data_IF_261339261224
#
_entry.id   IF_261339261224
#
_cell.length_a   1.000
_cell.length_b   1.000
_cell.length_c   1.000
_cell.angle_alpha   90.00
_cell.angle_beta   90.00
_cell.angle_gamma   90.00
#
_symmetry.space_group_name_H-M   'P 1'
#
loop_
_entity.id
_entity.type
_entity.pdbx_description
1 polymer ?
#
# COMPACT_ATOMS: atom_id res chain seq x y z
N UNK A 1 5.63 -16.14 -6.37
CA UNK A 1 4.89 -15.46 -7.19
C UNK A 1 5.00 -14.46 -8.54
N UNK A 2 4.03 -13.97 -8.88
CA UNK A 2 4.19 -12.96 -10.23
C UNK A 2 4.75 -11.43 -9.61
N UNK A 3 3.69 -11.09 -8.90
CA UNK A 3 3.55 -10.11 -7.81
C UNK A 3 3.67 -9.88 -6.34
N UNK A 4 5.32 -9.22 -5.65
CA UNK A 4 4.93 -9.29 -3.97
C UNK A 4 4.42 -8.00 -3.60
N UNK A 5 3.22 -7.70 -2.55
CA UNK A 5 3.22 -6.49 -1.52
C UNK A 5 4.05 -6.45 -0.58
N UNK A 6 4.51 -5.31 0.05
CA UNK A 6 4.72 -5.08 1.69
C UNK A 6 4.55 -3.92 1.98
N UNK A 7 5.12 -3.37 3.28
CA UNK A 7 5.43 -2.06 3.33
C UNK A 7 6.72 -0.83 2.81
N UNK A 8 6.07 -0.04 2.48
CA UNK A 8 7.35 1.22 2.43
C UNK A 8 8.20 1.35 3.36
N UNK A 9 9.18 1.59 3.60
CA UNK A 9 10.38 1.28 4.16
C UNK A 9 10.14 2.37 5.52
N UNK A 10 8.96 3.32 5.46
CA UNK A 10 9.03 3.52 6.79
C UNK A 10 7.53 3.31 7.60
N UNK A 11 7.05 2.18 7.09
CA UNK A 11 6.03 1.21 7.30
C UNK A 11 4.35 1.70 7.54
N UNK A 12 4.28 2.93 6.32
CA UNK A 12 3.25 3.70 6.07
C UNK A 12 2.82 4.44 7.06
N UNK A 13 2.54 3.92 8.53
CA UNK A 13 2.62 5.07 9.50
C UNK A 13 3.51 5.36 10.62
N UNK A 14 4.88 4.29 10.22
CA UNK A 14 5.99 4.39 11.14
C UNK A 14 5.65 3.39 12.33
N UNK A 15 4.84 2.71 12.30
CA UNK A 15 5.02 1.20 13.17
C UNK A 15 6.19 0.61 13.26
N UNK A 16 6.85 0.21 14.18
CA UNK A 16 7.98 -0.61 14.28
C UNK A 16 8.01 -2.12 13.56
N UNK A 17 6.99 -2.66 13.77
CA UNK A 17 6.35 -4.24 13.29
C UNK A 17 6.40 -3.66 11.46
N UNK A 18 5.75 -2.65 11.04
CA UNK A 18 5.79 -2.40 9.66
C UNK A 18 6.86 -2.50 8.77
N UNK A 19 7.78 -1.90 10.01
CA UNK A 19 9.20 -1.24 9.12
C UNK A 19 9.83 -2.58 8.95
N UNK A 20 9.42 -3.53 9.87
CA UNK A 20 10.64 -5.14 9.99
C UNK A 20 9.58 -5.77 9.23
N UNK A 21 8.84 -5.61 9.10
CA UNK A 21 8.34 -6.68 8.04
C UNK A 21 8.91 -5.70 6.48
N UNK A 22 9.12 -4.79 6.17
CA UNK A 22 9.49 -3.96 4.90
C UNK A 22 10.85 -4.48 4.80
N UNK A 23 11.76 -4.83 6.02
CA UNK A 23 12.81 -5.27 5.67
C UNK A 23 13.19 -6.84 5.78
N UNK A 24 12.21 -7.64 6.15
CA UNK A 24 12.19 -8.85 6.02
C UNK A 24 11.87 -9.26 4.38
N UNK A 25 10.84 -8.94 4.28
CA UNK A 25 10.53 -9.24 3.02
C UNK A 25 11.35 -9.08 1.87
N UNK A 26 11.79 -7.16 1.81
CA UNK A 26 12.63 -7.04 0.76
C UNK A 26 13.59 -7.81 0.55
N UNK A 27 14.59 -8.39 1.87
CA UNK A 27 15.40 -9.26 1.99
C UNK A 27 15.46 -11.00 1.63
N UNK A 28 14.25 -11.38 1.63
CA UNK A 28 13.22 -12.60 1.05
C UNK A 28 13.35 -12.11 -0.32
N UNK A 29 13.04 -11.09 -0.99
CA UNK A 29 12.84 -11.10 -2.42
C UNK A 29 14.04 -10.91 -2.74
N UNK A 30 15.15 -10.83 -2.73
CA UNK A 30 16.17 -10.71 -2.98
C UNK A 30 16.89 -12.18 -2.82
N UNK A 31 16.58 -12.85 -1.74
CA UNK A 31 17.22 -13.95 -1.22
C UNK A 31 16.61 -15.18 -1.98
N UNK A 32 14.68 -15.52 -2.56
CA UNK A 32 14.69 -16.29 -3.10
C UNK A 32 15.22 -16.14 -4.44
N UNK A 33 15.64 -14.94 -5.18
CA UNK A 33 15.80 -15.08 -6.44
C UNK A 33 17.46 -15.88 -6.70
N UNK A 34 18.17 -16.24 -5.71
CA UNK A 34 19.95 -16.30 -5.36
C UNK A 34 19.37 -18.18 -5.26
N UNK A 35 20.23 -18.64 -6.08
CA UNK A 35 20.30 -20.11 -6.23
C UNK A 35 21.38 -20.66 -5.42
N UNK A 36 22.17 -19.74 -5.00
CA UNK A 36 22.93 -20.11 -3.85
C UNK A 36 22.59 -19.72 -2.59
N UNK A 37 21.55 -19.52 -2.19
CA UNK A 37 20.95 -18.82 -0.99
C UNK A 37 19.98 -20.07 -0.77
N UNK A 38 20.44 -21.33 0.16
CA UNK A 38 19.65 -22.16 1.06
C UNK A 38 19.17 -22.89 -0.10
N UNK A 39 19.75 -23.88 -0.67
CA UNK A 39 18.96 -24.63 -2.05
C UNK A 39 18.90 -26.01 -1.31
N UNK A 40 18.75 -26.14 -0.02
CA UNK A 40 17.58 -26.77 0.58
C UNK A 40 16.18 -26.53 0.78
N UNK A 41 15.94 -25.65 0.34
CA UNK A 41 14.33 -24.86 0.21
C UNK A 41 14.02 -25.22 -0.77
N UNK A 42 14.60 -25.28 -1.93
CA UNK A 42 13.87 -25.75 -3.30
C UNK A 42 14.40 -24.84 -4.17
N UNK A 43 14.17 -25.36 -5.41
CA UNK A 43 14.72 -23.84 -6.86
C UNK A 43 14.43 -22.28 -6.30
N UNK A 44 15.47 -21.42 -6.95
CA UNK A 44 15.05 -20.01 -6.79
C UNK A 44 14.37 -19.84 -7.29
N UNK A 45 12.94 -19.16 -7.32
CA UNK A 45 12.39 -17.89 -7.17
C UNK A 45 12.25 -16.86 -7.36
N UNK A 46 12.49 -15.99 -9.22
CA UNK A 46 12.40 -14.47 -9.01
C UNK A 46 11.34 -14.13 -9.25
N UNK A 47 10.79 -13.51 -8.00
CA UNK A 47 8.87 -12.64 -8.20
C UNK A 47 9.78 -11.78 -9.38
N UNK A 48 9.14 -11.28 -10.18
CA UNK A 48 9.26 -10.10 -11.38
C UNK A 48 8.54 -8.36 -10.64
N UNK A 49 7.92 -8.39 -9.28
CA UNK A 49 7.89 -7.32 -8.87
C UNK A 49 7.54 -7.14 -7.80
N UNK A 50 8.15 -5.86 -7.11
CA UNK A 50 7.87 -5.59 -5.54
C UNK A 50 6.78 -4.26 -5.64
N UNK A 51 5.97 -4.35 -4.98
CA UNK A 51 4.81 -3.32 -4.95
C UNK A 51 5.35 -2.36 -3.54
N UNK A 52 4.59 -1.57 -3.15
CA UNK A 52 4.55 -0.93 -1.84
C UNK A 52 2.68 -0.54 -2.21
N UNK A 53 1.85 -1.01 -1.20
CA UNK A 53 0.60 -0.36 -1.03
C UNK A 53 0.36 0.85 -0.25
N UNK A 54 -0.92 2.07 -0.56
CA UNK A 54 -0.38 2.98 -0.01
C UNK A 54 -1.83 3.12 -0.27
N UNK A 55 -2.26 4.06 1.10
CA UNK A 55 -3.34 5.14 1.17
C UNK A 55 -3.38 5.93 0.19
N UNK A 56 -4.55 5.87 -0.44
CA UNK A 56 -5.05 7.21 -1.19
C UNK A 56 -4.65 8.18 -0.78
N UNK A 57 -4.17 9.46 -1.48
CA UNK A 57 -3.57 10.67 -0.89
C UNK A 57 -4.79 11.25 -0.75
N UNK A 58 -5.74 11.56 -1.35
CA UNK A 58 -7.07 12.17 -0.64
C UNK A 58 -7.71 11.67 0.46
N UNK A 59 -7.78 10.47 0.60
CA UNK A 59 -8.67 9.64 2.19
C UNK A 59 -8.68 10.84 2.92
N UNK A 60 -7.54 10.90 3.76
CA UNK A 60 -7.69 11.86 4.91
C UNK A 60 -8.51 13.40 4.44
N UNK A 61 -7.77 13.77 3.76
CA UNK A 61 -8.25 15.44 3.28
C UNK A 61 -9.79 15.75 2.96
N UNK A 62 -10.39 14.37 1.66
CA UNK A 62 -11.76 14.26 2.09
C UNK A 62 -12.53 14.15 3.28
N UNK A 63 -12.19 13.03 4.42
CA UNK A 63 -12.53 12.42 5.41
C UNK A 63 -12.82 13.77 6.12
N UNK A 64 -11.35 14.90 6.55
CA UNK A 64 -11.39 15.84 6.88
C UNK A 64 -12.69 17.33 6.50
N UNK A 65 -12.25 17.24 5.56
CA UNK A 65 -13.88 17.93 4.62
C UNK A 65 -15.06 17.68 5.26
N UNK A 66 -15.08 16.48 4.96
CA UNK A 66 -16.88 15.85 5.24
C UNK A 66 -16.68 16.08 6.75
N UNK A 67 -16.16 15.37 7.37
CA UNK A 67 -16.73 15.25 8.97
C UNK A 67 -16.40 17.19 9.58
N UNK A 68 -15.48 17.93 8.95
CA UNK A 68 -15.27 19.79 9.14
C UNK A 68 -16.77 20.65 8.48
N UNK A 69 -17.37 19.92 7.47
CA UNK A 69 -19.01 20.17 7.08
C UNK A 69 -19.83 19.58 8.25
N UNK A 70 -19.76 18.73 8.86
CA UNK A 70 -21.26 18.47 9.91
C UNK A 70 -20.69 19.04 11.25
N UNK A 71 -19.48 20.12 11.45
CA UNK A 71 -19.18 20.60 12.66
C UNK A 71 -18.62 19.55 13.79
N UNK A 72 -17.83 18.50 13.29
CA UNK A 72 -17.57 17.82 13.76
C UNK A 72 -15.77 18.01 14.32
N UNK A 73 -15.24 17.05 15.78
CA UNK A 73 -13.73 17.67 15.87
C UNK A 73 -12.30 16.89 14.94
N UNK A 74 -11.71 17.59 14.18
CA UNK A 74 -10.61 17.20 13.00
C UNK A 74 -9.96 17.16 13.71
N UNK A 75 -9.40 17.80 14.72
CA UNK A 75 -7.48 17.80 15.21
C UNK A 75 -6.93 16.60 15.19
N UNK A 76 -7.61 15.06 15.20
CA UNK A 76 -7.31 14.03 14.98
C UNK A 76 -6.06 13.63 13.68
N UNK A 77 -6.59 14.55 12.61
CA UNK A 77 -6.14 14.77 11.26
C UNK A 77 -4.38 15.30 11.32
N UNK A 78 -4.37 16.24 12.36
CA UNK A 78 -3.26 16.91 12.41
C UNK A 78 -2.20 15.89 12.45
N UNK A 79 -2.33 15.22 13.35
CA UNK A 79 -0.96 13.84 13.78
C UNK A 79 -0.90 13.40 12.67
N UNK A 80 -1.99 12.80 11.68
CA UNK A 80 -2.39 11.73 10.69
C UNK A 80 -1.41 12.32 9.50
N UNK A 81 -1.54 13.61 9.17
CA UNK A 81 -0.50 14.72 8.64
C UNK A 81 0.51 14.28 8.76
N UNK A 82 0.95 14.95 10.06
CA UNK A 82 2.41 14.63 10.68
C UNK A 82 3.44 13.31 10.31
N UNK A 83 2.62 12.77 10.36
CA UNK A 83 3.34 10.74 10.14
C UNK A 83 3.53 10.70 9.05
N UNK A 84 2.36 11.14 7.88
CA UNK A 84 2.31 10.68 6.04
C UNK A 84 3.53 11.44 5.90
N UNK A 85 4.15 12.52 6.55
CA UNK A 85 5.23 13.57 5.57
C UNK A 85 6.19 12.99 5.62
N UNK A 86 6.38 11.98 6.45
CA UNK A 86 7.36 11.25 6.81
C UNK A 86 7.66 9.59 5.66
N UNK A 87 6.21 9.52 5.08
CA UNK A 87 6.12 8.17 4.80
C UNK A 87 6.44 8.26 2.93
N UNK A 88 6.10 7.14 2.00
CA UNK A 88 6.18 7.26 0.73
C UNK A 88 5.78 8.63 0.21
N UNK A 89 6.18 9.29 -0.95
CA UNK A 89 5.44 10.19 -1.58
C UNK A 89 4.58 9.81 -2.33
N UNK A 90 3.18 10.10 -2.49
CA UNK A 90 1.86 10.48 -3.20
C UNK A 90 2.61 10.81 -4.42
N UNK A 91 3.51 11.17 -4.84
CA UNK A 91 3.82 11.83 -6.61
C UNK A 91 4.37 10.27 -6.95
N UNK A 92 5.21 9.18 -6.28
CA UNK A 92 5.56 7.97 -6.28
C UNK A 92 4.17 6.95 -6.67
N UNK A 93 3.38 6.94 -6.64
CA UNK A 93 2.12 6.00 -6.69
C UNK A 93 2.11 5.89 -8.46
N UNK A 94 2.33 4.95 -8.82
CA UNK A 94 2.70 3.87 -10.20
C UNK A 94 1.29 3.12 -10.72
N UNK A 95 0.04 2.78 -9.72
CA UNK A 95 -0.53 1.61 -10.03
C UNK A 95 -2.06 2.66 -8.89
N UNK A 96 -3.21 2.69 -9.87
CA UNK A 96 -4.54 2.77 -8.82
C UNK A 96 -5.20 2.01 -9.69
N UNK A 97 -5.69 1.34 -8.40
CA UNK A 97 -6.66 0.07 -9.40
C UNK A 97 -8.27 0.41 -8.34
N UNK A 98 -9.04 0.39 -9.53
CA UNK A 98 -10.35 0.57 -9.06
C UNK A 98 -11.00 -0.55 -8.52
N UNK A 99 -11.67 -0.93 -7.09
CA UNK A 99 -11.44 -1.77 -6.89
C UNK A 99 -13.08 -1.35 -6.01
N UNK A 100 -14.12 -0.76 -6.93
CA UNK A 100 -15.45 -0.46 -6.01
C UNK A 100 -16.66 -1.44 -6.02
N UNK A 101 -16.27 -2.45 -7.24
CA UNK A 101 -17.04 -3.73 -7.54
C UNK A 101 -17.04 -4.74 -6.37
N UNK A 102 -15.67 -4.47 -5.07
CA UNK A 102 -15.50 -5.34 -4.22
C UNK A 102 -15.33 -4.58 -2.74
N UNK A 103 -16.26 -3.01 -3.37
CA UNK A 103 -15.87 -2.37 -1.70
C UNK A 103 -16.52 -2.96 -0.60
N UNK A 104 -17.89 -3.66 -1.00
CA UNK A 104 -18.46 -4.46 -0.07
C UNK A 104 -17.85 -5.48 0.65
N UNK A 105 -17.38 -6.54 0.12
CA UNK A 105 -16.25 -7.59 0.77
C UNK A 105 -14.82 -6.75 1.23
N UNK A 106 -14.68 -5.67 0.94
CA UNK A 106 -13.48 -5.10 1.83
C UNK A 106 -14.18 -4.49 3.11
N UNK A 107 -15.32 -3.69 2.96
CA UNK A 107 -15.97 -3.31 4.33
C UNK A 107 -16.39 -4.25 5.32
N UNK A 108 -16.57 -5.98 4.67
CA UNK A 108 -17.20 -6.45 5.57
C UNK A 108 -16.14 -7.20 5.76
N UNK A 109 -14.95 -7.32 5.50
CA UNK A 109 -13.47 -7.80 5.74
C UNK A 109 -13.17 -7.05 6.86
N UNK A 110 -13.54 -5.55 6.89
CA UNK A 110 -12.91 -4.93 8.06
C UNK A 110 -13.56 -4.87 9.21
N UNK A 111 -15.21 -5.14 9.06
CA UNK A 111 -16.00 -5.69 10.16
C UNK A 111 -15.95 -7.07 10.82
N UNK A 112 -15.17 -8.04 10.28
CA UNK A 112 -14.45 -8.94 10.82
C UNK A 112 -13.38 -8.60 12.29
N UNK A 113 -13.05 -7.76 12.05
CA UNK A 113 -11.84 -7.25 12.88
C UNK A 113 -12.07 -6.39 13.99
N UNK A 114 -13.62 -6.48 14.58
CA UNK A 114 -14.46 -5.72 15.49
C UNK A 114 -13.69 -5.04 16.39
N UNK A 115 -12.18 -5.23 17.12
CA UNK A 115 -11.31 -5.23 18.10
C UNK A 115 -10.68 -4.12 17.71
N UNK A 116 -10.55 -3.84 16.23
CA UNK A 116 -9.69 -2.96 15.72
C UNK A 116 -10.54 -2.10 15.31
N UNK A 117 -11.19 -1.95 14.50
CA UNK A 117 -12.52 -1.85 13.69
C UNK A 117 -14.16 -1.28 14.46
N UNK A 118 -13.72 -1.23 15.84
CA UNK A 118 -14.93 -1.58 16.17
C UNK A 118 -15.87 0.22 16.72
N UNK A 119 -16.68 0.74 17.22
CA UNK A 119 -16.92 1.71 17.11
C UNK A 119 -16.79 3.31 17.04
N UNK A 120 -14.52 2.94 17.71
CA UNK A 120 -14.14 4.28 18.10
C UNK A 120 -13.26 4.61 16.90
N UNK A 121 -13.28 3.29 15.55
CA UNK A 121 -12.75 3.44 14.72
C UNK A 121 -12.99 4.75 13.89
N UNK A 122 -11.89 5.38 13.40
CA UNK A 122 -11.39 6.49 12.42
C UNK A 122 -12.36 6.49 11.20
N UNK A 123 -12.67 4.94 10.69
CA UNK A 123 -12.93 5.02 9.62
C UNK A 123 -14.77 4.92 10.17
N UNK A 124 -14.98 4.70 11.18
CA UNK A 124 -16.87 4.83 11.56
C UNK A 124 -17.13 6.24 11.57
N UNK A 125 -15.99 7.67 11.24
CA UNK A 125 -16.62 8.53 11.80
C UNK A 125 -17.48 9.36 10.91
N UNK A 126 -17.72 8.75 9.50
CA UNK A 126 -17.91 9.17 8.06
C UNK A 126 -19.56 7.58 7.91
N UNK A 127 -20.52 8.33 7.61
CA UNK A 127 -21.29 7.43 6.99
C UNK A 127 -20.74 6.16 6.55
N UNK A 128 -21.18 4.80 6.18
CA UNK A 128 -20.40 3.80 5.69
C UNK A 128 -20.75 3.78 4.12
N UNK A 129 -21.34 4.04 3.65
CA UNK A 129 -21.58 4.44 1.91
C UNK A 129 -20.71 5.50 1.68
N UNK A 130 -19.81 6.59 2.41
CA UNK A 130 -19.22 7.65 2.19
C UNK A 130 -18.17 7.08 2.37
N UNK A 131 -18.06 6.34 3.67
CA UNK A 131 -16.48 5.31 3.70
C UNK A 131 -16.10 4.90 3.05
N UNK A 132 -17.19 3.50 2.16
CA UNK A 132 -16.76 2.77 0.98
C UNK A 132 -16.66 3.66 -0.24
N UNK A 133 -17.37 4.70 -0.69
CA UNK A 133 -16.92 5.32 -2.11
C UNK A 133 -15.37 6.16 -1.53
N UNK A 134 -15.16 6.36 -0.59
CA UNK A 134 -13.60 6.74 -0.52
C UNK A 134 -12.60 5.14 -0.29
N UNK A 135 -12.88 4.25 -0.09
CA UNK A 135 -12.17 3.14 -0.01
C UNK A 135 -12.00 2.39 -1.68
N UNK A 136 -12.62 3.15 -2.50
CA UNK A 136 -12.84 1.93 -3.72
C UNK A 136 -11.75 2.04 -4.89
N UNK A 137 -10.47 3.23 -4.52
CA UNK A 137 -9.18 2.51 -4.92
C UNK A 137 -8.28 2.51 -4.31
N UNK A 138 -7.68 1.45 -4.30
CA UNK A 138 -5.90 1.36 -4.07
C UNK A 138 -4.97 1.20 -5.07
N UNK A 139 -3.93 2.27 -4.26
CA UNK A 139 -2.84 3.04 -4.82
C UNK A 139 -1.60 1.63 -4.73
N UNK A 140 -0.57 1.90 -5.32
CA UNK A 140 0.52 1.08 -5.09
C UNK A 140 1.56 1.94 -6.03
N UNK A 141 3.08 1.70 -5.33
CA UNK A 141 4.06 2.17 -5.37
C UNK A 141 4.84 0.82 -6.24
N UNK A 142 5.43 0.90 -7.45
CA UNK A 142 6.55 -0.18 -8.04
C UNK A 142 8.16 0.06 -7.32
N UNK A 143 8.63 -0.56 -6.06
CA UNK A 143 9.97 -1.04 -5.82
C UNK A 143 10.83 -1.13 -6.19
N UNK A 144 10.76 -2.49 -7.13
CA UNK A 144 11.64 -3.46 -8.11
C UNK A 144 10.62 -4.07 -8.89
N UNK A 145 10.96 -4.14 -10.39
CA UNK A 145 12.40 -3.25 -10.61
C UNK A 145 12.27 -1.70 -10.50
N UNK A 146 13.02 -0.73 -10.50
CA UNK A 146 13.31 0.82 -9.56
C UNK A 146 12.64 1.43 -10.84
N UNK A 147 11.48 1.93 -10.70
CA UNK A 147 10.68 3.02 -11.73
C UNK A 147 11.31 3.61 -12.35
N UNK A 148 10.49 4.20 -13.60
CA UNK A 148 11.08 5.27 -14.30
C UNK A 148 10.25 6.20 -13.70
N UNK A 149 10.73 7.37 -13.63
CA UNK A 149 10.55 9.21 -12.61
C UNK A 149 8.98 9.09 -13.27
N UNK A 150 8.38 8.69 -14.63
CA UNK A 150 6.79 9.14 -15.32
C UNK A 150 6.09 7.39 -15.10
N UNK A 151 6.28 6.55 -14.69
CA UNK A 151 5.65 5.49 -14.70
C UNK A 151 4.38 5.07 -14.05
N UNK A 152 3.07 5.00 -14.93
CA UNK A 152 1.65 4.86 -14.82
C UNK A 152 1.65 3.53 -15.64
N UNK A 153 1.49 2.72 -14.62
CA UNK A 153 0.65 0.98 -14.43
C UNK A 153 -0.81 1.47 -14.60
N UNK A 154 -1.17 0.14 -15.81
CA UNK A 154 -2.75 0.06 -15.64
C UNK A 154 -3.35 -0.72 -14.44
N UNK A 155 -2.58 -1.39 -14.03
CA UNK A 155 -2.55 -3.16 -13.39
C UNK A 155 -1.06 -3.30 -12.39
N UNK A 156 -1.47 -4.54 -11.23
CA UNK A 156 -0.25 -4.43 -10.98
C UNK A 156 0.01 -5.99 -11.94
N UNK A 157 -0.11 -6.35 -12.97
CA UNK A 157 0.14 -7.37 -13.88
C UNK A 157 0.29 -6.66 -15.38
N UNK A 158 0.27 -5.64 -15.73
CA UNK A 158 0.30 -5.07 -16.86
C UNK A 158 1.96 -4.96 -16.75
N UNK A 159 2.18 -4.70 -18.54
CA UNK A 159 3.40 -5.03 -19.00
C UNK A 159 4.22 -3.99 -18.44
N UNK A 160 5.27 -4.47 -18.20
CA UNK A 160 6.67 -3.26 -17.82
C UNK A 160 7.03 -2.55 -19.51
N UNK A 161 7.66 -1.28 -19.66
CA UNK A 161 8.45 -0.75 -20.71
C UNK A 161 9.39 -1.56 -20.89
N UNK A 162 9.82 -1.65 -21.90
CA UNK A 162 11.26 -2.49 -22.63
C UNK A 162 12.32 -1.82 -21.95
N UNK A 163 12.72 -0.82 -21.72
CA UNK A 163 13.57 -0.32 -20.77
C UNK A 163 13.98 -0.74 -19.59
N UNK A 164 13.18 -1.34 -19.26
CA UNK A 164 13.40 -1.71 -17.37
C UNK A 164 14.55 -3.08 -17.56
N UNK A 165 15.55 -2.56 -17.38
CA UNK A 165 16.31 -3.53 -16.82
C UNK A 165 16.16 -4.01 -15.30
N UNK A 166 15.50 -5.42 -15.29
CA UNK A 166 16.19 -6.23 -14.18
C UNK A 166 17.71 -5.89 -13.49
N UNK A 167 17.98 -4.91 -12.86
CA UNK A 167 19.76 -5.28 -12.29
C UNK A 167 19.93 -6.94 -11.88
N UNK A 168 20.21 -7.78 -12.64
CA UNK A 168 20.43 -8.66 -12.76
C UNK A 168 21.75 -9.01 -12.25
N UNK A 169 22.31 -9.09 -10.79
CA UNK A 169 23.50 -8.89 -10.22
C UNK A 169 24.62 -9.46 -10.59
N UNK A 170 25.75 -8.49 -10.65
CA UNK A 170 27.22 -9.04 -10.92
C UNK A 170 27.69 -9.10 -9.94
#
# INVERSE_FOLDING_TARGET
>A
PFALLTFEPYGGYGHPDHIAIHHHTVAAFAAAADPAYRPDLGAAWQTERLFYPLLPPDLFPEMRQRLAARGQDVSFFDGIEERRSQGWPADQIHVQVNVAQFVDAKWDAFLCHRTQFGENSIFRRLPENEMKELLQTECFALAQPEPASALALADLFAPLPRDFRAKTGQ
#
